data_IF_966729222964
#
_entry.id   IF_966729222964
#
_cell.length_a   1.000
_cell.length_b   1.000
_cell.length_c   1.000
_cell.angle_alpha   90.00
_cell.angle_beta   90.00
_cell.angle_gamma   90.00
#
_symmetry.space_group_name_H-M   'P 1'
#
loop_
_entity.id
_entity.type
_entity.pdbx_description
1 polymer ?
#
# COMPACT_ATOMS: atom_id res chain seq x y z
N UNK A 1 -14.18 10.52 -6.03
CA UNK A 1 -15.11 8.89 -5.95
C UNK A 1 -14.49 9.10 -4.49
N UNK A 2 -16.06 8.21 -3.76
CA UNK A 2 -16.21 7.45 -2.52
C UNK A 2 -15.16 6.64 -2.26
N UNK A 3 -14.36 6.86 -1.09
CA UNK A 3 -13.71 5.78 -0.57
C UNK A 3 -14.10 3.94 -0.82
N UNK A 4 -14.09 3.21 -1.53
CA UNK A 4 -14.77 2.21 -0.68
C UNK A 4 -14.30 1.73 0.51
N UNK A 5 -13.18 1.92 1.21
CA UNK A 5 -13.02 1.19 2.62
C UNK A 5 -14.21 2.79 3.71
N UNK A 6 -13.95 4.10 3.40
CA UNK A 6 -14.58 4.65 4.47
C UNK A 6 -15.60 5.71 4.25
N UNK A 7 -15.89 5.76 3.08
CA UNK A 7 -16.54 6.37 2.21
C UNK A 7 -16.48 7.97 1.84
N UNK A 8 -15.54 8.38 2.62
CA UNK A 8 -14.83 9.81 2.06
C UNK A 8 -14.40 10.06 0.42
N UNK A 9 -14.37 11.22 0.56
CA UNK A 9 -14.17 11.69 -1.25
C UNK A 9 -12.64 12.60 -1.01
N UNK A 10 -11.94 12.15 0.25
CA UNK A 10 -10.75 13.32 0.21
C UNK A 10 -9.35 11.96 -0.61
N UNK A 11 -9.05 11.95 -1.79
CA UNK A 11 -8.11 11.12 -2.36
C UNK A 11 -7.17 11.91 -3.11
N UNK A 12 -5.65 11.66 -2.97
CA UNK A 12 -5.02 12.36 -3.59
C UNK A 12 -4.04 11.22 -4.58
N UNK A 13 -3.89 11.73 -5.45
CA UNK A 13 -3.17 10.87 -6.67
C UNK A 13 -1.22 11.01 -5.98
N UNK A 14 -0.46 9.77 -5.27
CA UNK A 14 0.27 10.22 -4.67
C UNK A 14 1.26 8.62 -4.72
N UNK A 15 3.08 9.22 -4.20
CA UNK A 15 3.53 7.60 -3.83
C UNK A 15 3.88 8.03 -2.50
N UNK A 16 3.54 7.07 -1.88
CA UNK A 16 3.79 6.86 0.00
C UNK A 16 4.28 5.25 0.34
N UNK A 17 5.06 5.50 1.22
CA UNK A 17 5.40 4.04 2.03
C UNK A 17 3.82 3.65 2.74
N UNK A 18 3.84 2.17 2.55
CA UNK A 18 2.13 1.54 2.43
C UNK A 18 2.68 0.51 3.67
N UNK A 19 1.56 0.17 5.30
CA UNK A 19 2.44 -0.74 5.97
C UNK A 19 1.27 -2.22 5.76
N UNK A 20 1.72 -2.84 5.53
CA UNK A 20 1.31 -3.88 5.60
C UNK A 20 0.50 -4.41 7.14
N UNK A 21 -1.03 -4.69 6.64
CA UNK A 21 -1.59 -5.22 8.17
C UNK A 21 -1.31 -6.53 8.72
N UNK A 22 -0.43 -7.04 9.31
CA UNK A 22 0.48 -8.06 9.72
C UNK A 22 1.06 -8.37 10.78
N UNK A 23 0.67 -6.90 11.36
CA UNK A 23 1.05 -6.89 13.17
C UNK A 23 2.39 -6.30 12.93
N UNK A 24 3.37 -6.40 12.42
CA UNK A 24 4.59 -6.08 12.52
C UNK A 24 4.82 -4.55 11.55
N UNK A 25 5.50 -3.83 12.66
CA UNK A 25 5.40 -2.42 12.01
C UNK A 25 6.48 -2.20 11.36
N UNK A 26 7.55 -3.26 11.24
CA UNK A 26 8.25 -2.70 10.12
C UNK A 26 8.22 -3.21 8.80
N UNK A 27 6.69 -4.10 8.47
CA UNK A 27 6.32 -4.52 7.37
C UNK A 27 5.53 -3.61 6.41
N UNK A 28 6.78 -2.49 5.90
CA UNK A 28 6.61 -1.17 5.39
C UNK A 28 6.75 -2.05 3.57
N UNK A 29 5.73 -1.50 2.59
CA UNK A 29 5.70 -1.58 1.10
C UNK A 29 6.47 -0.08 0.86
N UNK A 30 7.23 0.15 0.29
CA UNK A 30 7.84 1.61 0.15
C UNK A 30 7.26 1.67 -1.49
N UNK A 31 7.44 3.19 -1.52
CA UNK A 31 7.23 4.01 -2.94
C UNK A 31 5.50 3.32 -3.43
N UNK A 32 4.60 3.00 -2.58
CA UNK A 32 3.52 2.68 -3.39
C UNK A 32 2.66 3.91 -3.88
N UNK A 33 2.44 3.82 -5.73
CA UNK A 33 1.99 4.74 -6.29
C UNK A 33 0.41 4.23 -6.08
N UNK A 34 -0.51 5.52 -5.86
CA UNK A 34 -1.97 5.36 -6.54
C UNK A 34 -2.68 6.46 -5.73
N UNK A 35 -3.99 6.57 -5.61
CA UNK A 35 -4.65 7.42 -5.35
C UNK A 35 -5.08 7.00 -3.91
N UNK A 36 -4.87 8.26 -2.92
CA UNK A 36 -4.51 7.27 -1.45
C UNK A 36 -5.49 8.30 -1.04
N UNK A 37 -6.39 7.55 -0.17
CA UNK A 37 -7.61 8.15 1.22
C UNK A 37 -6.97 8.89 2.13
N UNK A 38 -6.62 10.28 2.13
CA UNK A 38 -6.78 10.99 2.72
C UNK A 38 -7.10 10.97 4.44
N UNK A 39 -8.20 10.33 4.48
CA UNK A 39 -9.31 10.16 5.90
C UNK A 39 -8.60 8.51 6.12
N UNK A 40 -8.67 7.50 5.41
CA UNK A 40 -8.14 6.13 6.09
C UNK A 40 -6.83 5.29 5.80
N UNK A 41 -5.97 6.09 4.62
CA UNK A 41 -5.17 5.60 3.82
C UNK A 41 -5.30 4.63 2.77
N UNK A 42 -6.43 4.35 2.52
CA UNK A 42 -6.59 3.43 1.60
C UNK A 42 -6.27 4.04 0.18
N UNK A 43 -5.52 2.18 -0.80
CA UNK A 43 -4.87 2.80 -1.92
C UNK A 43 -5.68 2.88 -2.88
N UNK A 44 -6.13 3.38 -3.54
CA UNK A 44 -6.37 2.55 -5.10
C UNK A 44 -5.59 2.43 -6.35
N UNK A 45 -5.71 1.73 -6.83
CA UNK A 45 -4.09 1.20 -8.21
C UNK A 45 -4.86 1.02 -8.80
N UNK A 46 -4.56 1.22 -10.29
CA UNK A 46 -4.49 0.39 -11.70
C UNK A 46 -3.63 -0.99 -11.55
N UNK A 47 -3.67 -1.32 -13.23
CA UNK A 47 -3.28 -2.85 -13.20
C UNK A 47 -1.65 -2.98 -12.88
N UNK A 48 -0.90 -1.82 -13.29
CA UNK A 48 0.65 -1.67 -13.35
C UNK A 48 1.07 -1.26 -12.20
N UNK A 49 0.28 -0.70 -11.33
CA UNK A 49 0.28 -0.17 -10.04
C UNK A 49 0.41 -0.95 -9.27
N UNK A 50 -0.71 -1.86 -9.26
CA UNK A 50 -1.15 -3.40 -8.48
C UNK A 50 -0.05 -4.59 -8.46
N UNK A 51 1.13 -4.48 -9.67
CA UNK A 51 1.70 -5.21 -10.27
C UNK A 51 2.85 -5.14 -9.35
N UNK A 52 3.21 -3.14 -9.64
CA UNK A 52 4.52 -3.17 -9.02
C UNK A 52 4.63 -2.97 -7.27
N UNK A 53 3.59 -3.13 -6.74
CA UNK A 53 2.61 -3.02 -5.49
C UNK A 53 3.34 -4.58 -5.11
N UNK A 54 2.52 -5.93 -5.82
CA UNK A 54 2.75 -7.15 -5.43
C UNK A 54 4.12 -7.46 -5.24
N UNK A 55 4.93 -7.47 -6.55
CA UNK A 55 6.23 -7.31 -6.88
C UNK A 55 7.05 -6.68 -5.63
N UNK A 56 6.71 -5.86 -4.53
CA UNK A 56 7.57 -4.87 -3.34
C UNK A 56 7.24 -5.80 -2.34
N UNK A 57 5.67 -6.47 -2.27
CA UNK A 57 5.20 -6.98 -1.22
C UNK A 57 5.83 -8.52 -1.18
N UNK A 58 6.46 -9.05 -2.16
CA UNK A 58 6.87 -10.58 -2.43
C UNK A 58 8.61 -10.39 -2.16
N UNK A 59 9.44 -9.38 -2.31
CA UNK A 59 10.68 -9.11 -1.90
C UNK A 59 10.42 -8.69 -0.17
N UNK A 60 9.56 -8.06 -0.11
CA UNK A 60 9.56 -8.07 1.76
C UNK A 60 9.23 -9.19 2.47
N UNK A 61 8.14 -10.10 1.96
CA UNK A 61 8.33 -11.63 2.38
C UNK A 61 9.98 -12.37 2.39
N UNK A 62 10.26 -11.79 1.26
CA UNK A 62 11.55 -12.56 1.06
C UNK A 62 12.16 -12.46 2.28
N UNK A 63 12.76 -11.21 2.20
CA UNK A 63 13.76 -10.56 3.02
C UNK A 63 13.33 -11.03 4.44
N UNK A 64 11.85 -10.96 4.86
CA UNK A 64 11.22 -11.59 6.24
C UNK A 64 11.91 -12.87 6.47
N UNK A 65 12.07 -13.45 5.15
CA UNK A 65 12.07 -15.05 5.55
C UNK A 65 13.46 -15.53 5.45
N UNK A 66 14.96 -14.63 5.20
CA UNK A 66 16.02 -14.52 5.32
C UNK A 66 16.30 -14.22 6.78
N UNK A 67 15.68 -13.62 7.78
CA UNK A 67 16.03 -13.39 9.02
C UNK A 67 15.75 -14.35 10.20
N UNK A 68 15.17 -15.52 9.78
CA UNK A 68 14.90 -16.63 10.83
C UNK A 68 16.01 -17.49 10.68
#
# INVERSE_FOLDING_TARGET
MKCPACGSEAFVYDTRDVPLNTGNPDDIVPDVKGSHCMACAQVIMDKAEADSYLEKVNALEAAAADTK
#
